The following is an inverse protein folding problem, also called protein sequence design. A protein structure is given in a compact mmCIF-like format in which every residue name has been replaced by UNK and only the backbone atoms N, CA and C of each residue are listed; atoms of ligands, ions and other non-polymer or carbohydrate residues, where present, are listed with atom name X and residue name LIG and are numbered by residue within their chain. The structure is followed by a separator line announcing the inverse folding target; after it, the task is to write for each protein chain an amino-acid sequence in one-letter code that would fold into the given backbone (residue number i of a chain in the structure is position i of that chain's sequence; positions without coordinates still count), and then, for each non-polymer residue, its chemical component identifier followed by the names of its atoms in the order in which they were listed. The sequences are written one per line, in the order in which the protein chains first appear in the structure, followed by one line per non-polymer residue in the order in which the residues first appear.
data_IF_656068842484
#
_entry.id   IF_656068842484
#
_cell.length_a   1.000
_cell.length_b   1.000
_cell.length_c   1.000
_cell.angle_alpha   90.00
_cell.angle_beta   90.00
_cell.angle_gamma   90.00
#
_symmetry.space_group_name_H-M   'P 1'
#
loop_
_entity.id
_entity.type
_entity.pdbx_description
1 polymer ?
#
# COMPACT_ATOMS: atom_id res chain seq x y z
N UNK A 1 0.33 -8.63 -9.44
CA UNK A 1 0.37 -9.79 -9.38
C UNK A 1 0.00 -10.67 -10.40
N UNK A 2 0.95 -11.72 -10.98
CA UNK A 2 1.18 -12.43 -12.17
C UNK A 2 -0.48 -13.35 -12.17
N UNK A 3 -1.04 -13.29 -13.90
CA UNK A 3 -2.46 -13.63 -13.90
C UNK A 3 -2.62 -15.35 -13.53
N UNK A 4 -1.56 -15.67 -13.52
CA UNK A 4 -1.40 -16.70 -12.85
C UNK A 4 -1.36 -17.09 -11.20
N UNK A 5 -1.10 -16.41 -10.59
CA UNK A 5 -0.76 -16.23 -9.21
C UNK A 5 -1.97 -16.26 -8.16
N UNK A 6 -2.63 -17.24 -7.55
CA UNK A 6 -3.72 -17.76 -6.23
C UNK A 6 -3.36 -16.94 -5.02
N UNK A 7 -3.96 -16.84 -4.59
CA UNK A 7 -4.27 -16.37 -2.80
C UNK A 7 -4.73 -16.74 -2.17
N UNK A 8 -4.61 -17.90 -0.82
CA UNK A 8 -4.98 -18.78 -0.38
C UNK A 8 -4.74 -18.74 1.34
N UNK A 9 -6.19 -18.29 2.01
CA UNK A 9 -5.29 -18.93 3.57
C UNK A 9 -5.26 -19.69 4.40
N UNK A 10 -5.33 -20.79 3.89
CA UNK A 10 -5.38 -22.69 4.23
C UNK A 10 -4.89 -22.96 5.43
N UNK A 11 -5.30 -22.09 6.53
CA UNK A 11 -4.96 -22.06 7.67
C UNK A 11 -6.16 -23.24 8.50
N UNK A 12 -7.21 -22.95 8.48
CA UNK A 12 -8.61 -23.66 8.51
C UNK A 12 -8.30 -25.06 8.25
N UNK A 13 -7.76 -25.75 7.37
CA UNK A 13 -7.82 -27.50 6.70
C UNK A 13 -6.27 -27.76 7.40
N UNK A 14 -5.85 -26.71 8.70
CA UNK A 14 -5.16 -27.42 9.51
C UNK A 14 -5.30 -26.94 10.64
N UNK A 15 -7.16 -26.27 10.93
CA UNK A 15 -7.54 -26.57 12.47
C UNK A 15 -6.95 -24.88 12.95
N UNK A 16 -6.13 -24.44 12.16
CA UNK A 16 -5.66 -22.91 12.71
C UNK A 16 -6.50 -21.37 12.33
N UNK A 17 -6.24 -20.55 12.86
CA UNK A 17 -6.69 -19.15 12.65
C UNK A 17 -5.94 -18.60 12.12
N UNK A 18 -4.93 -18.62 11.07
CA UNK A 18 -3.92 -17.72 11.25
C UNK A 18 -2.77 -17.04 11.54
N UNK A 19 -1.78 -16.18 11.42
CA UNK A 19 -0.43 -15.74 11.99
C UNK A 19 0.10 -14.98 11.14
N UNK A 20 1.33 -14.09 11.39
CA UNK A 20 1.94 -12.89 10.88
C UNK A 20 0.99 -11.58 10.40
N UNK A 21 0.12 -11.72 11.35
CA UNK A 21 -0.69 -10.91 11.27
C UNK A 21 -2.31 -10.62 10.13
N UNK A 22 -2.12 -11.76 9.89
CA UNK A 22 -3.27 -11.98 8.66
C UNK A 22 -4.55 -11.36 8.91
N UNK A 23 -5.08 -11.93 10.33
CA UNK A 23 -6.33 -11.86 11.06
C UNK A 23 -6.31 -9.81 11.30
N UNK A 24 -5.29 -9.54 11.17
CA UNK A 24 -5.38 -7.83 11.44
C UNK A 24 -5.65 -6.92 10.12
N UNK A 25 -4.61 -7.84 9.27
CA UNK A 25 -4.53 -6.92 8.04
C UNK A 25 -5.56 -7.32 6.97
N UNK A 26 -6.18 -8.58 6.60
CA UNK A 26 -7.05 -8.88 5.66
C UNK A 26 -8.30 -7.22 6.14
N UNK A 27 -9.15 -7.94 7.30
CA UNK A 27 -10.07 -7.03 7.10
C UNK A 27 -9.86 -5.68 6.80
N UNK A 28 -8.56 -5.08 6.97
CA UNK A 28 -8.63 -3.56 6.12
C UNK A 28 -8.00 -3.52 5.28
N UNK A 29 -7.91 -4.39 4.45
CA UNK A 29 -7.65 -4.36 2.93
C UNK A 29 -8.88 -4.63 1.85
N UNK A 30 -9.71 -5.75 2.58
CA UNK A 30 -10.41 -6.54 2.12
C UNK A 30 -12.15 -6.36 2.61
N UNK A 31 -12.38 -5.30 3.53
CA UNK A 31 -13.36 -5.13 4.38
C UNK A 31 -13.52 -6.53 5.26
N UNK A 32 -14.53 -6.34 6.38
CA UNK A 32 -14.42 -7.67 7.42
C UNK A 32 -15.44 -8.73 6.80
N UNK A 33 -16.35 -8.37 6.13
CA UNK A 33 -17.16 -9.11 5.37
C UNK A 33 -16.20 -10.50 4.56
N UNK A 34 -15.55 -9.49 3.53
CA UNK A 34 -14.64 -10.12 2.52
C UNK A 34 -13.55 -11.31 3.15
N UNK A 35 -13.21 -10.79 3.81
CA UNK A 35 -12.21 -11.34 4.66
C UNK A 35 -12.88 -13.17 5.32
N UNK A 36 -13.84 -13.08 6.13
CA UNK A 36 -14.94 -13.83 6.43
C UNK A 36 -15.03 -14.73 5.67
N UNK A 37 -15.17 -14.48 4.33
CA UNK A 37 -15.90 -15.32 3.25
C UNK A 37 -14.08 -16.67 3.01
N UNK A 38 -13.03 -15.20 2.47
CA UNK A 38 -11.59 -16.07 1.89
C UNK A 38 -11.21 -16.69 3.22
N UNK A 39 -11.31 -16.57 4.54
CA UNK A 39 -11.41 -17.33 5.74
C UNK A 39 -11.90 -18.63 5.67
N UNK A 40 -13.21 -18.99 5.79
CA UNK A 40 -14.00 -19.85 6.53
C UNK A 40 -14.65 -20.57 4.94
N UNK A 41 -14.49 -20.24 3.71
CA UNK A 41 -14.96 -20.83 2.40
C UNK A 41 -13.02 -21.69 1.94
N UNK A 42 -12.37 -20.67 2.73
CA UNK A 42 -10.92 -21.57 1.86
C UNK A 42 -10.27 -21.58 0.98
N UNK A 43 -11.09 -20.97 -0.08
CA UNK A 43 -11.35 -21.03 -1.89
C UNK A 43 -10.35 -20.10 -2.59
N UNK A 44 -9.15 -20.69 -3.08
CA UNK A 44 -8.50 -19.69 -3.98
C UNK A 44 -8.74 -18.62 -4.60
N UNK A 45 -8.17 -17.20 -4.49
CA UNK A 45 -8.27 -15.82 -5.19
C UNK A 45 -7.37 -15.72 -5.71
N UNK A 46 -7.95 -15.96 -7.23
CA UNK A 46 -7.14 -15.58 -8.00
C UNK A 46 -6.97 -14.35 -8.52
N UNK A 47 -5.52 -13.56 -9.39
CA UNK A 47 -5.07 -12.68 -9.79
C UNK A 47 -5.79 -11.27 -9.73
N UNK A 48 -7.04 -11.74 -10.94
CA UNK A 48 -8.00 -10.39 -11.43
C UNK A 48 -8.82 -10.12 -10.31
N UNK A 49 -9.37 -11.40 -9.06
CA UNK A 49 -10.04 -10.68 -7.89
C UNK A 49 -9.44 -10.17 -6.93
N UNK A 50 -8.19 -10.72 -6.64
CA UNK A 50 -7.50 -10.21 -5.74
C UNK A 50 -7.30 -8.53 -5.73
N UNK A 51 -7.11 -7.87 -7.36
CA UNK A 51 -6.99 -6.61 -7.82
C UNK A 51 -8.74 -6.29 -7.21
N UNK A 52 -9.79 -6.77 -7.80
CA UNK A 52 -11.00 -6.18 -7.75
C UNK A 52 -11.03 -6.16 -6.08
N UNK A 53 -11.00 -6.97 -5.27
CA UNK A 53 -11.43 -6.91 -3.96
C UNK A 53 -10.38 -6.08 -3.14
N UNK A 54 -8.67 -5.60 -3.20
CA UNK A 54 -8.05 -4.72 -2.99
C UNK A 54 -7.35 -5.57 -2.59
N UNK A 55 -6.85 -7.08 -2.47
CA UNK A 55 -6.02 -7.72 -2.04
C UNK A 55 -4.59 -7.35 -2.78
N UNK A 56 -4.82 -7.07 -3.98
CA UNK A 56 -3.62 -7.12 -4.74
C UNK A 56 -4.04 -5.51 -5.90
N UNK A 57 -2.84 -4.80 -5.93
CA UNK A 57 -2.95 -3.76 -6.85
C UNK A 57 -3.63 -3.21 -8.14
N UNK A 58 -2.87 -4.78 -8.90
CA UNK A 58 -3.14 -5.21 -10.17
C UNK A 58 -3.49 -6.65 -10.58
N UNK A 59 -3.49 -7.26 -11.87
CA UNK A 59 -2.84 -8.44 -12.06
C UNK A 59 -2.85 -7.74 -13.94
N UNK A 60 -1.60 -8.61 -14.14
CA UNK A 60 -0.64 -8.71 -15.41
C UNK A 60 -0.44 -9.65 -15.77
N UNK A 61 -0.01 -9.96 -17.25
CA UNK A 61 0.46 -10.85 -17.24
C UNK A 61 1.48 -11.65 -17.40
N UNK A 62 1.54 -12.92 -17.23
CA UNK A 62 3.07 -13.78 -16.22
C UNK A 62 4.21 -13.29 -16.61
N UNK A 63 4.29 -13.39 -18.23
CA UNK A 63 5.59 -13.11 -18.83
C UNK A 63 6.20 -11.22 -18.68
N UNK A 64 4.78 -10.41 -18.00
CA UNK A 64 5.10 -8.54 -18.13
C UNK A 64 5.11 -8.55 -16.36
N UNK A 65 5.02 -9.19 -15.51
CA UNK A 65 5.13 -9.21 -13.95
C UNK A 65 6.66 -8.75 -13.64
N UNK A 66 7.79 -9.26 -14.15
CA UNK A 66 8.96 -8.70 -13.84
C UNK A 66 9.18 -6.96 -14.64
N UNK A 67 8.97 -6.93 -15.32
CA UNK A 67 8.80 -5.64 -16.46
C UNK A 67 8.00 -4.13 -15.81
N UNK A 68 7.14 -4.78 -15.17
CA UNK A 68 5.74 -4.24 -14.28
C UNK A 68 6.36 -3.60 -12.93
N UNK A 69 6.79 -4.68 -12.07
CA UNK A 69 7.89 -4.20 -11.21
C UNK A 69 8.46 -3.60 -11.22
N UNK A 70 9.82 -3.66 -12.26
CA UNK A 70 10.72 -2.39 -12.50
C UNK A 70 10.55 -0.90 -12.93
N UNK A 71 9.12 -1.14 -13.72
CA UNK A 71 8.49 0.28 -13.86
C UNK A 71 7.67 0.49 -12.40
N UNK A 72 7.14 -0.16 -11.78
CA UNK A 72 6.36 0.47 -11.01
C UNK A 72 7.41 1.01 -9.33
N UNK A 73 8.83 0.05 -9.50
CA UNK A 73 10.21 0.35 -8.89
C UNK A 73 10.14 1.75 -8.80
N UNK A 74 10.89 2.07 -10.30
CA UNK A 74 11.56 2.95 -10.36
C UNK A 74 10.47 4.68 -10.28
N UNK A 75 9.68 4.14 -10.52
CA UNK A 75 8.54 5.34 -10.49
C UNK A 75 8.62 5.74 -8.98
N UNK A 76 8.24 5.02 -8.18
CA UNK A 76 8.35 5.06 -6.29
C UNK A 76 9.32 5.88 -6.18
N UNK A 77 10.34 5.14 -6.92
CA UNK A 77 12.32 5.47 -6.06
C UNK A 77 12.56 7.20 -6.87
N UNK A 78 11.85 7.24 -8.16
CA UNK A 78 11.85 8.40 -8.65
C UNK A 78 10.95 9.85 -7.84
N UNK A 79 10.21 9.21 -6.91
CA UNK A 79 9.34 9.87 -6.04
C UNK A 79 10.03 10.76 -5.10
N UNK A 80 9.01 11.89 -4.03
CA UNK A 80 9.54 11.76 -2.85
C UNK A 80 9.55 11.07 -2.01
N UNK A 81 10.40 10.57 -1.63
CA UNK A 81 10.48 8.82 -0.85
C UNK A 81 10.29 9.06 0.52
N UNK A 82 11.39 10.66 1.34
CA UNK A 82 10.58 11.11 2.34
C UNK A 82 8.98 10.85 2.82
N UNK A 83 8.44 11.78 1.71
CA UNK A 83 6.89 12.04 1.61
C UNK A 83 6.08 10.76 2.11
N UNK A 84 6.50 9.94 0.78
CA UNK A 84 6.21 8.93 1.08
C UNK A 84 6.25 7.24 2.00
N UNK A 85 7.31 7.99 2.47
CA UNK A 85 7.32 7.05 4.29
C UNK A 85 6.81 7.91 4.80
N UNK A 86 6.86 8.86 5.52
CA UNK A 86 6.03 9.61 6.47
C UNK A 86 4.15 9.56 6.18
N UNK A 87 3.86 9.01 5.09
CA UNK A 87 2.55 9.02 4.58
C UNK A 87 2.28 7.46 4.61
N UNK A 88 3.47 6.80 4.79
CA UNK A 88 2.99 5.22 5.13
C UNK A 88 2.58 4.80 6.51
N UNK A 89 3.48 5.66 7.53
CA UNK A 89 3.97 5.32 8.88
C UNK A 89 2.46 6.30 9.08
N UNK A 90 2.27 6.68 8.56
CA UNK A 90 0.54 7.38 9.36
C UNK A 90 -0.58 6.67 8.83
N UNK A 91 -0.46 6.33 7.71
CA UNK A 91 -1.61 5.62 7.46
C UNK A 91 -1.76 4.34 8.09
N UNK A 92 -0.07 3.59 8.04
CA UNK A 92 -0.26 2.12 8.86
C UNK A 92 -1.26 2.66 10.78
N UNK A 93 -0.14 4.18 10.89
CA UNK A 93 -1.30 3.76 12.44
C UNK A 93 -2.51 4.48 12.48
N UNK A 94 -3.37 5.07 11.01
CA UNK A 94 -4.44 5.20 11.27
C UNK A 94 -5.55 4.66 11.93
N UNK A 95 -5.22 3.54 11.96
CA UNK A 95 -6.83 2.60 12.54
C UNK A 95 -6.66 2.25 14.19
N UNK A 96 -5.18 2.56 14.56
CA UNK A 96 -5.28 2.69 16.38
C UNK A 96 -5.37 4.18 16.62
N UNK A 97 -5.11 4.93 16.30
CA UNK A 97 -4.62 6.74 16.59
C UNK A 97 -6.20 7.13 16.73
N UNK A 98 -6.53 8.21 17.69
CA UNK A 98 -7.62 8.85 17.66
C UNK A 98 -7.40 10.44 16.58
N UNK A 99 -8.31 10.67 16.35
CA UNK A 99 -8.19 11.60 15.01
C UNK A 99 -7.24 13.13 15.56
N UNK A 100 -7.66 13.44 16.74
CA UNK A 100 -6.93 14.45 16.81
C UNK A 100 -5.43 14.52 17.56
N UNK A 101 -4.97 13.16 17.64
CA UNK A 101 -3.63 12.51 17.78
C UNK A 101 -2.88 12.30 16.20
N UNK A 102 -3.79 11.70 15.26
CA UNK A 102 -3.42 11.53 13.94
C UNK A 102 -2.95 13.46 13.05
N UNK A 103 -4.35 13.67 13.81
CA UNK A 103 -3.85 15.23 12.97
C UNK A 103 -2.79 16.08 13.66
N UNK A 104 -2.44 15.91 14.99
CA UNK A 104 -0.61 16.36 15.44
C UNK A 104 0.07 15.51 14.63
N UNK A 105 0.37 14.50 14.85
CA UNK A 105 0.96 13.23 13.88
C UNK A 105 1.28 14.25 12.45
N UNK A 106 0.46 13.79 11.88
CA UNK A 106 0.21 14.63 10.14
C UNK A 106 1.14 16.36 10.25
N UNK A 107 0.96 17.08 11.08
CA UNK A 107 1.33 18.41 11.06
C UNK A 107 2.30 18.41 11.74
N UNK A 108 3.25 17.69 12.53
CA UNK A 108 4.44 17.36 12.75
C UNK A 108 5.23 16.68 11.29
N UNK A 109 4.69 15.84 11.08
CA UNK A 109 5.81 15.10 9.70
C UNK A 109 5.64 16.10 8.73
N UNK A 110 4.64 16.83 8.45
CA UNK A 110 4.29 18.38 7.32
C UNK A 110 5.58 18.82 7.61
N UNK A 111 5.61 19.52 9.23
CA UNK A 111 6.59 20.65 9.42
C UNK A 111 8.20 19.83 9.05
N UNK A 112 8.46 18.87 9.35
CA UNK A 112 9.83 17.97 9.19
C UNK A 112 9.70 18.16 7.97
N UNK A 113 8.64 17.66 7.06
CA UNK A 113 9.05 17.58 5.15
C UNK A 113 9.28 19.20 4.51
N UNK A 114 8.79 20.64 4.84
CA UNK A 114 8.65 21.82 4.72
C UNK A 114 10.44 22.06 4.51
N UNK A 115 11.24 21.61 5.49
CA UNK A 115 12.52 21.26 5.23
C UNK A 115 13.09 20.72 4.51
N UNK A 116 12.95 19.95 3.27
CA UNK A 116 13.35 19.17 2.52
C UNK A 116 13.96 19.64 0.77
N UNK A 117 14.62 19.27 0.51
CA UNK A 117 14.70 19.79 -0.78
C UNK A 117 13.64 19.28 -2.01
N UNK A 118 13.48 17.65 -1.23
CA UNK A 118 12.07 17.82 -2.47
C UNK A 118 10.68 18.42 -2.47
N UNK A 119 10.64 18.91 -0.89
CA UNK A 119 9.42 20.03 -0.64
C UNK A 119 9.72 21.97 -1.57
N UNK A 120 10.91 21.60 -1.67
CA UNK A 120 11.07 22.98 -2.17
C UNK A 120 10.99 23.20 -3.80
N UNK A 121 11.61 21.85 -4.59
CA UNK A 121 11.61 21.66 -5.70
C UNK A 121 9.91 21.35 -6.04
N UNK A 122 9.20 20.25 -5.39
CA UNK A 122 7.65 20.05 -5.46
C UNK A 122 6.91 21.47 -5.79
N UNK A 123 7.37 22.48 -4.60
CA UNK A 123 6.41 23.22 -4.34
C UNK A 123 6.80 24.94 -5.62
N UNK A 124 7.87 24.83 -5.75
CA UNK A 124 8.30 25.93 -6.84
C UNK A 124 7.43 25.14 -8.50
N UNK A 125 7.31 23.68 -8.38
CA UNK A 125 6.42 22.99 -9.36
C UNK A 125 5.38 23.66 -9.43
N UNK A 126 4.54 23.73 -8.22
CA UNK A 126 3.09 23.28 -7.91
C UNK A 126 2.15 24.55 -8.63
N UNK A 127 1.25 24.05 -9.96
CA UNK A 127 0.67 25.16 -10.24
C UNK A 127 1.50 25.20 -11.79
N UNK A 128 2.50 24.80 -12.10
CA UNK A 128 2.88 24.90 -13.27
C UNK A 128 2.86 23.62 -14.28
N UNK A 129 3.67 23.60 -15.38
CA UNK A 129 3.62 22.50 -16.15
C UNK A 129 4.69 21.74 -15.97
N UNK A 130 5.52 22.09 -15.44
CA UNK A 130 6.86 21.58 -15.04
C UNK A 130 6.62 20.29 -13.80
N UNK A 131 7.02 18.97 -13.83
CA UNK A 131 7.20 17.72 -13.30
C UNK A 131 8.65 18.36 -12.23
N UNK A 132 7.98 18.28 -11.24
CA UNK A 132 9.80 17.67 -10.42
C UNK A 132 10.46 17.17 -10.07
N UNK A 133 11.49 16.76 -10.33
CA UNK A 133 12.87 15.83 -10.50
C UNK A 133 12.96 16.08 -8.38
N UNK A 134 12.74 14.86 -7.95
CA UNK A 134 12.74 14.49 -7.01
C UNK A 134 14.11 13.70 -6.09
N UNK A 135 14.97 13.41 -5.21
CA UNK A 135 16.21 13.35 -4.98
C UNK A 135 15.98 12.12 -3.54
N UNK A 136 14.64 12.21 -2.92
CA UNK A 136 14.78 11.82 -1.48
C UNK A 136 15.48 12.40 -0.35
N UNK A 137 15.53 13.89 -0.25
CA UNK A 137 16.44 14.83 0.78
C UNK A 137 15.32 15.49 0.79
#
# INVERSE_FOLDING_TARGET
AAESARFEFAYPRMGLCGDGGSTYFLPRLVGLRRAQELVFRDEPVGAEEAAEIGLATEAVPDGDLGDRLAEEAARLAAGPTRAYAAAGRLLAGSFGTPLETQLADEADEIAELTNTTDFARGHAAFGTDESPEFAGE
#
